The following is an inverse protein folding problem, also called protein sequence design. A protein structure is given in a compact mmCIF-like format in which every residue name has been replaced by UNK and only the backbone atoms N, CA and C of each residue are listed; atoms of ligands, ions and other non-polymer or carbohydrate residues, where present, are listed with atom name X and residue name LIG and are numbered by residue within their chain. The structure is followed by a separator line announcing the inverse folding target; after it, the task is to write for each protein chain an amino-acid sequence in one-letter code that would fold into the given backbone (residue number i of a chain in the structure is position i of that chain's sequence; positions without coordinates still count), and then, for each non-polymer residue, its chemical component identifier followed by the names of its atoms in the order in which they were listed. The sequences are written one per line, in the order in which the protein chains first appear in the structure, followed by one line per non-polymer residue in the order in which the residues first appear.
data_IF_809279533567
#
_entry.id   IF_809279533567
#
_cell.length_a   1.000
_cell.length_b   1.000
_cell.length_c   1.000
_cell.angle_alpha   90.00
_cell.angle_beta   90.00
_cell.angle_gamma   90.00
#
_symmetry.space_group_name_H-M   'P 1'
#
loop_
_entity.id
_entity.type
_entity.pdbx_description
1 polymer ?
#
# COMPACT_ATOMS: atom_id res chain seq x y z
N UNK A 1 83.90 12.23 20.09
CA UNK A 1 83.29 14.01 20.98
C UNK A 1 81.90 14.22 20.48
N UNK A 2 80.87 13.25 21.62
CA UNK A 2 80.85 13.72 22.84
C UNK A 2 79.63 15.46 22.58
N UNK A 3 78.70 15.23 22.79
CA UNK A 3 77.46 16.73 22.99
C UNK A 3 76.50 16.00 23.27
N UNK A 4 76.15 15.67 24.36
CA UNK A 4 74.77 15.86 24.83
C UNK A 4 74.00 16.92 24.82
N UNK A 5 72.62 16.84 24.89
CA UNK A 5 71.41 18.28 26.04
C UNK A 5 70.54 17.82 25.58
N UNK A 6 69.77 17.48 26.75
CA UNK A 6 68.57 17.38 27.35
C UNK A 6 67.86 18.89 27.11
N UNK A 7 66.32 18.92 26.44
CA UNK A 7 65.63 19.19 27.50
C UNK A 7 63.85 18.93 26.81
N UNK A 8 63.26 18.24 27.78
CA UNK A 8 61.66 18.79 28.28
C UNK A 8 60.84 19.76 28.35
N UNK A 9 59.69 19.50 27.66
CA UNK A 9 58.65 19.92 28.15
C UNK A 9 57.23 19.37 27.21
N UNK A 10 56.81 18.72 27.99
CA UNK A 10 55.16 18.93 28.81
C UNK A 10 54.43 19.99 27.97
N UNK A 11 53.72 19.04 27.58
CA UNK A 11 51.92 20.48 27.40
C UNK A 11 51.20 19.72 26.77
N UNK A 12 50.37 18.80 27.82
CA UNK A 12 48.75 19.01 27.46
C UNK A 12 47.73 18.01 26.67
N UNK A 13 47.27 17.08 27.20
CA UNK A 13 46.39 16.32 26.63
C UNK A 13 44.87 17.11 26.82
N UNK A 14 44.13 17.51 25.57
CA UNK A 14 42.86 17.85 25.27
C UNK A 14 42.37 16.55 24.92
N UNK A 15 41.95 15.95 25.39
CA UNK A 15 40.52 15.28 25.81
C UNK A 15 39.25 15.87 25.04
N UNK A 16 38.78 15.31 24.02
CA UNK A 16 37.80 16.16 22.94
C UNK A 16 36.47 15.45 23.63
N UNK A 17 35.79 15.74 24.47
CA UNK A 17 34.55 15.60 24.91
C UNK A 17 33.81 14.67 23.41
N UNK A 18 33.04 13.41 23.77
CA UNK A 18 32.29 12.47 22.60
C UNK A 18 30.96 14.32 22.07
N UNK A 19 31.21 13.94 20.93
CA UNK A 19 29.80 14.66 19.83
C UNK A 19 29.10 13.94 19.98
N UNK A 20 27.87 14.39 21.08
CA UNK A 20 26.60 14.06 21.29
C UNK A 20 25.50 14.11 19.74
N UNK A 21 25.95 14.01 18.98
CA UNK A 21 24.99 14.35 18.20
C UNK A 21 24.95 12.91 17.18
N UNK A 22 25.41 12.05 17.14
CA UNK A 22 24.77 10.86 16.54
C UNK A 22 23.67 9.82 17.25
N UNK A 23 22.54 10.27 16.83
CA UNK A 23 21.64 9.68 16.85
C UNK A 23 21.32 8.06 16.07
N UNK A 24 21.10 7.05 16.82
CA UNK A 24 21.43 5.46 16.66
C UNK A 24 20.66 5.67 15.04
N UNK A 25 20.99 4.65 14.31
CA UNK A 25 20.88 4.15 12.80
C UNK A 25 19.65 3.01 13.10
N UNK A 26 18.62 3.12 13.22
CA UNK A 26 17.05 2.41 13.81
C UNK A 26 17.82 1.29 12.05
N UNK A 27 18.48 0.54 13.19
CA UNK A 27 18.01 -1.08 12.56
C UNK A 27 17.07 -1.71 11.87
N UNK A 28 16.08 -1.93 11.26
CA UNK A 28 15.04 -2.37 10.81
C UNK A 28 15.03 -3.71 11.23
N UNK A 29 14.97 -4.16 12.73
CA UNK A 29 15.12 -5.84 12.81
C UNK A 29 13.53 -6.26 12.41
N UNK A 30 14.42 -7.10 11.97
CA UNK A 30 13.67 -8.65 10.65
C UNK A 30 12.77 -9.33 12.24
N UNK A 31 12.77 -9.44 12.69
CA UNK A 31 11.53 -10.10 13.95
C UNK A 31 10.94 -9.11 14.03
N UNK A 32 10.65 -7.66 13.72
CA UNK A 32 9.04 -6.50 13.76
C UNK A 32 8.78 -7.09 12.62
N UNK A 33 8.98 -7.15 11.34
CA UNK A 33 7.96 -7.46 10.33
C UNK A 33 7.67 -8.94 10.20
N UNK A 34 8.40 -9.77 11.04
CA UNK A 34 7.53 -11.33 11.28
C UNK A 34 6.42 -11.17 12.14
N UNK A 35 6.45 -10.19 12.95
CA UNK A 35 5.80 -9.79 14.47
C UNK A 35 4.90 -9.51 13.96
N UNK A 36 4.60 -8.31 12.60
CA UNK A 36 3.59 -7.14 12.10
C UNK A 36 3.01 -8.10 11.14
N UNK A 37 3.48 -9.10 10.15
CA UNK A 37 2.45 -9.91 9.63
C UNK A 37 1.83 -10.88 10.11
N UNK A 38 2.07 -11.30 10.97
CA UNK A 38 1.75 -12.41 12.24
C UNK A 38 0.40 -11.44 13.00
N UNK A 39 0.77 -10.56 13.44
CA UNK A 39 -0.57 -9.48 13.73
C UNK A 39 -1.35 -8.93 12.83
N UNK A 40 -1.04 -8.50 11.32
CA UNK A 40 -1.50 -8.55 10.62
C UNK A 40 -2.73 -9.17 10.07
N UNK A 41 -2.28 -11.01 10.19
CA UNK A 41 -3.12 -12.20 10.08
C UNK A 41 -4.16 -12.51 11.28
N UNK A 42 -3.74 -12.03 12.13
CA UNK A 42 -4.51 -12.49 13.43
C UNK A 42 -5.77 -11.05 13.79
N UNK A 43 -4.85 -10.16 13.00
CA UNK A 43 -6.06 -8.85 12.95
C UNK A 43 -7.27 -9.27 12.02
N UNK A 44 -6.62 -9.32 11.10
CA UNK A 44 -7.93 -10.05 9.54
C UNK A 44 -8.71 -10.68 9.67
N UNK A 45 -8.39 -12.05 10.93
CA UNK A 45 -8.70 -13.38 11.21
C UNK A 45 -9.65 -12.45 12.38
N UNK A 46 -9.62 -11.94 13.22
CA UNK A 46 -10.19 -11.77 14.27
C UNK A 46 -11.20 -10.86 13.80
N UNK A 47 -11.57 -9.59 12.63
CA UNK A 47 -11.96 -9.15 11.98
C UNK A 47 -12.83 -9.69 11.02
N UNK A 48 -12.75 -10.98 10.48
CA UNK A 48 -13.50 -11.64 9.61
C UNK A 48 -14.63 -12.31 10.30
N UNK A 49 -14.28 -12.73 11.56
CA UNK A 49 -15.05 -13.52 12.50
C UNK A 49 -15.68 -12.43 13.51
N UNK A 50 -15.66 -11.34 13.72
CA UNK A 50 -16.30 -10.83 14.56
C UNK A 50 -17.61 -9.81 13.26
N UNK A 51 -16.91 -9.93 11.90
CA UNK A 51 -17.76 -9.60 10.72
C UNK A 51 -19.29 -10.37 10.84
N UNK A 52 -18.54 -11.59 11.15
CA UNK A 52 -19.54 -12.92 10.80
C UNK A 52 -20.83 -12.18 12.01
N UNK A 53 -20.54 -12.35 13.14
CA UNK A 53 -20.87 -12.23 14.54
C UNK A 53 -21.95 -11.27 14.17
N UNK A 54 -21.79 -10.16 13.90
CA UNK A 54 -22.41 -9.23 13.92
C UNK A 54 -23.26 -9.29 12.35
N UNK A 55 -23.30 -10.04 11.69
CA UNK A 55 -24.19 -10.43 10.57
C UNK A 55 -25.30 -11.14 11.31
N UNK A 56 -24.87 -11.69 12.33
CA UNK A 56 -25.78 -13.63 12.72
C UNK A 56 -26.70 -12.31 14.12
N UNK A 57 -25.76 -11.40 14.57
CA UNK A 57 -26.92 -10.80 16.00
C UNK A 57 -27.25 -9.70 15.18
N UNK A 58 -27.51 -9.07 13.95
CA UNK A 58 -28.36 -8.18 13.34
C UNK A 58 -29.62 -9.22 12.95
N UNK A 59 -29.57 -10.34 12.48
CA UNK A 59 -30.55 -11.36 11.78
C UNK A 59 -31.54 -11.23 13.33
N UNK A 60 -30.94 -12.46 14.62
CA UNK A 60 -31.75 -12.38 15.68
C UNK A 60 -32.16 -10.93 16.30
N UNK A 61 -31.36 -9.98 16.34
CA UNK A 61 -32.06 -9.10 16.74
C UNK A 61 -33.55 -8.48 16.05
N UNK A 62 -33.96 -8.93 14.58
CA UNK A 62 -34.74 -8.06 13.87
C UNK A 62 -35.75 -9.40 14.63
N UNK A 63 -35.49 -10.60 14.50
CA UNK A 63 -36.66 -11.46 14.80
C UNK A 63 -37.62 -11.31 16.15
N UNK A 64 -36.18 -10.92 16.69
CA UNK A 64 -37.18 -10.51 18.66
C UNK A 64 -37.72 -9.48 18.83
N UNK A 65 -37.42 -8.69 17.67
CA UNK A 65 -38.52 -7.38 17.89
C UNK A 65 -39.21 -7.17 17.64
N UNK A 66 -40.20 -8.28 16.85
CA UNK A 66 -41.74 -8.75 16.00
C UNK A 66 -42.44 -9.29 16.90
N UNK A 67 -41.53 -10.24 17.78
CA UNK A 67 -42.84 -11.28 18.23
C UNK A 67 -42.85 -11.17 19.49
N UNK A 68 -42.32 -10.00 20.00
CA UNK A 68 -42.80 -9.59 21.83
C UNK A 68 -43.68 -8.56 21.84
N UNK A 69 -43.92 -7.93 20.37
CA UNK A 69 -45.90 -7.22 20.95
C UNK A 69 -46.55 -7.74 20.54
N UNK A 70 -47.00 -9.36 20.67
CA UNK A 70 -48.14 -9.88 20.14
C UNK A 70 -48.54 -11.00 21.03
N UNK A 71 -47.17 -11.17 22.10
CA UNK A 71 -47.63 -12.47 23.14
C UNK A 71 -47.77 -11.61 24.52
N UNK A 72 -48.85 -11.15 25.10
CA UNK A 72 -48.66 -11.04 26.57
C UNK A 72 -49.53 -9.62 26.92
N UNK A 73 -51.00 -10.18 26.85
CA UNK A 73 -51.84 -10.32 28.08
C UNK A 73 -52.63 -11.25 28.71
N UNK A 74 -52.59 -12.02 29.47
CA UNK A 74 -53.79 -12.61 29.78
C UNK A 74 -54.19 -11.65 30.91
N UNK A 75 -55.81 -12.40 30.82
CA UNK A 75 -56.39 -11.54 31.71
C UNK A 75 -56.39 -11.90 32.96
N UNK A 76 -55.86 -11.07 33.78
CA UNK A 76 -55.82 -11.28 35.31
C UNK A 76 -57.33 -10.78 35.35
N UNK A 77 -58.14 -11.43 36.48
CA UNK A 77 -59.27 -10.26 37.29
C UNK A 77 -58.59 -9.88 38.03
N UNK A 78 -58.55 -8.87 38.55
CA UNK A 78 -58.64 -7.74 39.65
C UNK A 78 -59.02 -6.51 39.61
N UNK A 79 -60.80 -5.91 39.90
CA UNK A 79 -61.08 -4.83 40.02
C UNK A 79 -60.18 -3.93 40.76
N UNK A 80 -59.65 -2.95 39.81
CA UNK A 80 -59.34 -1.42 40.76
C UNK A 80 -59.36 -0.28 39.67
N UNK A 81 -60.21 0.49 40.17
CA UNK A 81 -60.50 1.76 39.37
C UNK A 81 -59.92 2.33 38.91
N UNK A 82 -59.72 2.38 37.49
CA UNK A 82 -58.92 3.35 37.04
C UNK A 82 -59.26 4.64 36.19
N UNK A 83 -58.68 5.41 37.55
CA UNK A 83 -58.43 6.87 36.94
C UNK A 83 -58.07 7.39 35.67
N UNK A 84 -58.75 7.82 34.44
CA UNK A 84 -59.02 8.39 33.44
C UNK A 84 -58.24 9.55 33.44
N UNK A 85 -56.70 9.96 33.99
CA UNK A 85 -56.16 11.18 33.02
C UNK A 85 -56.36 11.32 32.02
N UNK A 86 -57.36 12.17 31.18
CA UNK A 86 -57.50 12.64 29.97
C UNK A 86 -56.04 13.11 29.71
N UNK A 87 -55.26 12.83 29.00
CA UNK A 87 -54.33 13.08 28.17
C UNK A 87 -54.74 13.24 26.99
N UNK A 88 -55.36 14.45 26.42
CA UNK A 88 -56.14 15.05 25.15
C UNK A 88 -55.06 15.45 24.19
N UNK A 89 -55.00 14.59 23.33
CA UNK A 89 -54.40 14.59 22.08
C UNK A 89 -54.99 15.56 21.25
N UNK A 90 -54.71 16.73 20.91
CA UNK A 90 -55.68 17.70 19.92
C UNK A 90 -56.19 16.38 18.71
N UNK A 91 -56.82 15.81 18.88
CA UNK A 91 -57.62 15.38 17.38
C UNK A 91 -57.87 16.45 16.25
N UNK A 92 -56.82 16.41 15.09
CA UNK A 92 -57.28 17.34 14.26
C UNK A 92 -58.56 17.47 13.55
N UNK A 93 -59.05 18.02 14.04
CA UNK A 93 -60.92 18.13 13.07
C UNK A 93 -60.71 18.06 11.49
N UNK A 94 -59.74 18.69 11.59
CA UNK A 94 -59.49 19.16 9.60
C UNK A 94 -59.44 17.69 8.74
N UNK A 95 -59.06 16.10 9.43
CA UNK A 95 -58.74 15.34 9.13
C UNK A 95 -60.26 14.81 8.63
N UNK A 96 -60.88 14.54 10.11
CA UNK A 96 -62.42 14.08 9.42
C UNK A 96 -63.11 14.90 8.63
N UNK A 97 -63.03 15.69 8.41
CA UNK A 97 -64.10 16.19 6.97
C UNK A 97 -63.82 15.56 5.56
N UNK A 98 -62.82 14.99 5.74
CA UNK A 98 -62.38 14.59 4.52
C UNK A 98 -62.52 13.19 3.98
N UNK A 99 -63.44 12.70 5.27
CA UNK A 99 -63.79 11.21 5.09
C UNK A 99 -64.65 10.65 4.84
N UNK A 100 -65.95 11.62 4.85
CA UNK A 100 -67.15 11.49 4.60
C UNK A 100 -67.09 11.33 2.78
N UNK A 101 -67.54 10.25 2.25
CA UNK A 101 -68.05 10.28 1.44
C UNK A 101 -67.34 9.07 0.33
N UNK A 102 -66.12 8.05 0.60
CA UNK A 102 -65.70 7.03 0.24
C UNK A 102 -65.92 6.03 1.45
N UNK A 103 -66.99 5.19 0.58
CA UNK A 103 -66.95 3.38 1.09
C UNK A 103 -65.67 2.92 1.28
N UNK A 104 -65.05 2.85 2.84
CA UNK A 104 -63.94 1.80 2.38
C UNK A 104 -63.84 0.85 1.90
N UNK A 105 -64.00 0.11 0.83
CA UNK A 105 -64.03 -1.25 0.24
C UNK A 105 -62.86 -1.30 0.88
N UNK A 106 -63.49 -3.04 2.14
CA UNK A 106 -61.68 -3.35 3.15
C UNK A 106 -61.46 -4.44 1.91
N UNK A 107 -60.25 -4.32 1.34
CA UNK A 107 -59.39 -5.02 0.67
C UNK A 107 -59.16 -6.70 1.06
N UNK A 108 -59.93 -7.34 -0.18
CA UNK A 108 -59.82 -8.67 -0.10
C UNK A 108 -58.68 -9.44 0.65
N UNK A 109 -58.66 -10.43 1.86
CA UNK A 109 -57.36 -10.96 2.36
C UNK A 109 -56.66 -11.32 1.57
N UNK A 110 -57.13 -11.61 0.20
CA UNK A 110 -55.72 -12.37 -1.02
C UNK A 110 -55.12 -11.01 -1.23
N UNK A 111 -55.88 -10.13 -1.25
CA UNK A 111 -54.55 -8.74 -1.81
C UNK A 111 -54.30 -8.39 -0.86
N UNK A 112 -54.23 -8.14 0.28
CA UNK A 112 -53.64 -8.10 1.70
C UNK A 112 -52.10 -9.02 1.76
N UNK A 113 -52.28 -9.82 1.38
CA UNK A 113 -51.44 -11.30 1.46
C UNK A 113 -50.02 -10.73 0.40
N UNK A 114 -50.89 -10.44 -0.90
CA UNK A 114 -49.84 -10.63 -2.01
C UNK A 114 -49.27 -8.68 -1.89
N UNK A 115 -49.83 -8.09 -1.37
CA UNK A 115 -49.18 -6.52 -0.77
C UNK A 115 -48.25 -6.90 -0.15
N UNK A 116 -48.15 -8.07 0.89
CA UNK A 116 -47.26 -8.01 2.17
C UNK A 116 -46.35 -8.56 1.31
N UNK A 117 -46.38 -9.99 0.38
CA UNK A 117 -45.51 -10.81 -0.01
C UNK A 117 -45.00 -9.90 -1.38
N UNK A 118 -45.49 -9.19 -1.71
CA UNK A 118 -44.15 -7.88 -2.37
C UNK A 118 -43.86 -7.03 -1.36
N UNK A 119 -44.41 -6.57 -0.36
CA UNK A 119 -43.38 -5.31 0.57
C UNK A 119 -42.17 -6.65 1.10
N UNK A 120 -42.29 -7.25 1.50
CA UNK A 120 -41.64 -8.38 2.42
C UNK A 120 -40.13 -8.91 1.20
N UNK A 121 -40.83 -8.70 -0.71
CA UNK A 121 -39.58 -9.23 -1.26
C UNK A 121 -38.92 -7.89 -1.59
N UNK A 122 -39.29 -7.13 -1.91
CA UNK A 122 -38.74 -5.80 -1.66
C UNK A 122 -37.82 -5.11 -0.93
N UNK A 123 -38.36 -5.40 0.43
CA UNK A 123 -37.54 -5.11 1.64
C UNK A 123 -35.96 -6.03 1.34
N UNK A 124 -36.06 -7.36 1.91
CA UNK A 124 -35.31 -8.37 1.73
C UNK A 124 -34.20 -8.17 0.30
N UNK A 125 -34.76 -7.61 -1.38
CA UNK A 125 -33.96 -7.74 -2.27
C UNK A 125 -32.56 -6.37 -1.57
N UNK A 126 -33.80 -5.48 -1.25
CA UNK A 126 -32.81 -4.10 -0.43
C UNK A 126 -31.68 -4.51 0.36
N UNK A 127 -32.03 -4.89 1.59
CA UNK A 127 -31.38 -5.60 2.02
C UNK A 127 -30.02 -6.35 1.69
N UNK A 128 -30.70 -7.55 1.19
CA UNK A 128 -29.58 -7.87 0.45
C UNK A 128 -28.52 -6.82 -0.27
N UNK A 129 -29.47 -6.77 -1.41
CA UNK A 129 -28.40 -5.86 -2.17
C UNK A 129 -27.56 -4.85 -1.18
N UNK A 130 -27.75 -3.69 -0.56
CA UNK A 130 -27.18 -3.40 0.69
C UNK A 130 -26.10 -3.87 1.17
N UNK A 131 -25.96 -5.02 1.94
CA UNK A 131 -24.99 -6.15 2.27
C UNK A 131 -24.14 -6.47 1.05
N UNK A 132 -24.19 -6.94 0.02
CA UNK A 132 -23.53 -7.42 -1.12
C UNK A 132 -22.82 -6.03 -1.04
N UNK A 133 -23.33 -4.73 -1.37
CA UNK A 133 -22.31 -3.56 -1.68
C UNK A 133 -21.22 -3.48 -0.85
N UNK A 134 -21.94 -3.31 0.79
CA UNK A 134 -20.87 -2.98 1.90
C UNK A 134 -19.94 -3.94 1.77
N UNK A 135 -19.75 -5.43 1.51
CA UNK A 135 -19.29 -6.55 1.40
C UNK A 135 -18.13 -5.87 0.35
N UNK A 136 -18.49 -5.88 -1.08
CA UNK A 136 -17.87 -5.53 -2.00
C UNK A 136 -17.19 -4.61 -2.01
N UNK A 137 -17.50 -3.19 -1.25
CA UNK A 137 -16.45 -2.09 -1.07
C UNK A 137 -15.50 -2.38 -0.17
N UNK A 138 -16.07 -3.18 1.03
CA UNK A 138 -14.74 -3.84 1.87
C UNK A 138 -13.53 -4.25 1.40
N UNK A 139 -13.65 -5.47 0.20
CA UNK A 139 -13.07 -6.52 -0.56
C UNK A 139 -12.20 -5.16 -1.05
N UNK A 140 -12.85 -4.14 -1.93
CA UNK A 140 -12.42 -3.34 -2.76
C UNK A 140 -11.14 -2.51 -2.16
N UNK A 141 -11.81 -1.77 -0.92
CA UNK A 141 -10.86 -1.23 0.08
C UNK A 141 -9.91 -2.10 0.61
N UNK A 142 -9.77 -3.54 0.86
CA UNK A 142 -8.60 -3.95 1.07
C UNK A 142 -7.72 -4.43 0.36
N UNK A 143 -8.19 -4.77 -1.04
CA UNK A 143 -7.78 -5.26 -2.33
C UNK A 143 -6.31 -4.02 -3.07
N UNK A 144 -7.18 -2.87 -2.80
CA UNK A 144 -6.58 -1.01 -2.79
C UNK A 144 -5.58 -0.72 -1.87
N UNK A 145 -5.70 -1.32 -0.58
CA UNK A 145 -4.49 -1.31 0.52
C UNK A 145 -3.52 -2.19 0.36
N UNK A 146 -3.65 -3.34 -0.24
CA UNK A 146 -2.47 -4.45 -0.16
C UNK A 146 -2.21 -4.12 -1.61
N UNK A 147 -2.69 -3.35 -2.56
CA UNK A 147 -1.94 -2.63 -4.38
C UNK A 147 -0.93 -2.42 -3.57
N UNK A 148 -1.32 -0.55 -2.89
CA UNK A 148 -0.39 -0.04 -2.75
C UNK A 148 1.03 -0.35 -2.12
N UNK A 149 0.76 -1.06 -0.99
CA UNK A 149 1.88 -1.66 -0.66
C UNK A 149 2.95 -2.24 -0.86
N UNK A 150 2.17 -3.18 -2.16
CA UNK A 150 3.30 -4.35 -2.86
C UNK A 150 3.49 -3.57 -4.12
N UNK A 151 2.53 -2.17 -4.63
CA UNK A 151 3.07 -2.08 -5.92
C UNK A 151 2.75 -0.57 -5.91
N UNK A 152 3.97 0.10 -5.59
CA UNK A 152 4.27 1.82 -5.28
C UNK A 152 4.64 2.12 -6.63
N UNK A 153 3.44 2.97 -6.88
CA UNK A 153 3.61 3.88 -8.16
C UNK A 153 4.12 5.18 -8.44
N UNK A 154 5.48 4.77 -9.26
CA UNK A 154 6.44 6.13 -9.48
C UNK A 154 6.51 7.10 -10.81
N UNK A 155 6.24 8.33 -10.79
CA UNK A 155 6.64 9.01 -12.04
C UNK A 155 8.05 9.74 -11.94
N UNK A 156 8.16 9.07 -12.73
CA UNK A 156 10.03 9.00 -13.30
C UNK A 156 10.24 10.76 -13.66
N UNK A 157 11.37 11.43 -13.17
CA UNK A 157 11.75 12.61 -13.80
C UNK A 157 13.51 11.97 -13.98
N UNK A 158 13.75 13.14 -14.76
CA UNK A 158 15.26 13.13 -15.61
C UNK A 158 14.95 12.09 -16.60
N UNK A 159 15.86 12.34 -17.72
CA UNK A 159 16.24 11.17 -18.82
C UNK A 159 17.56 10.05 -18.81
N UNK A 160 17.76 9.89 -17.28
CA UNK A 160 18.64 9.34 -17.31
C UNK A 160 18.42 8.07 -17.90
N UNK A 161 17.09 7.22 -17.88
CA UNK A 161 16.84 6.25 -18.33
C UNK A 161 16.13 5.62 -19.87
N UNK A 162 16.18 7.42 -20.41
CA UNK A 162 15.90 7.34 -21.88
C UNK A 162 16.40 6.27 -22.53
N UNK A 163 16.12 5.74 -23.50
CA UNK A 163 14.84 5.78 -24.34
C UNK A 163 13.63 5.18 -23.47
N UNK A 164 14.28 3.96 -22.72
CA UNK A 164 13.37 2.78 -22.17
C UNK A 164 12.68 3.32 -21.28
N UNK A 165 13.03 4.44 -20.23
CA UNK A 165 11.55 5.38 -19.85
C UNK A 165 11.69 6.96 -19.45
N UNK A 166 11.33 7.50 -20.04
CA UNK A 166 11.40 9.03 -20.24
C UNK A 166 10.82 9.88 -19.38
N UNK A 167 10.92 11.08 -19.26
CA UNK A 167 10.24 11.55 -18.24
C UNK A 167 8.90 12.06 -18.09
N UNK A 168 8.35 12.41 -16.83
CA UNK A 168 6.98 12.33 -16.79
C UNK A 168 5.96 10.91 -17.40
N UNK A 169 6.54 9.52 -17.20
CA UNK A 169 6.05 8.61 -17.36
C UNK A 169 5.65 8.18 -15.78
N UNK A 170 4.56 7.07 -15.62
CA UNK A 170 4.35 6.65 -14.50
C UNK A 170 4.46 5.63 -15.04
N UNK A 171 5.01 4.72 -14.07
CA UNK A 171 5.83 2.90 -14.07
C UNK A 171 5.22 2.76 -12.51
N UNK A 172 4.66 1.20 -12.90
CA UNK A 172 4.53 0.32 -11.52
C UNK A 172 5.80 -0.56 -11.04
N UNK A 173 6.45 -0.14 -9.95
CA UNK A 173 7.69 -1.39 -8.92
C UNK A 173 6.69 -2.50 -8.51
N UNK A 174 7.31 -3.59 -8.35
CA UNK A 174 6.72 -4.66 -7.81
C UNK A 174 8.11 -4.53 -6.63
N UNK A 175 8.01 -4.63 -5.26
CA UNK A 175 8.69 -4.70 -4.34
C UNK A 175 8.39 -6.11 -3.71
N UNK A 176 9.87 -6.25 -3.22
CA UNK A 176 10.27 -7.51 -2.36
C UNK A 176 10.25 -8.74 -3.94
N UNK A 177 10.05 -8.07 -5.18
CA UNK A 177 10.36 -9.22 -6.24
C UNK A 177 11.69 -9.71 -6.57
N UNK A 178 12.36 -11.20 -6.75
CA UNK A 178 13.31 -10.98 -7.07
C UNK A 178 13.89 -10.44 -8.37
N UNK A 179 15.13 -10.23 -8.65
CA UNK A 179 15.38 -9.42 -9.73
C UNK A 179 16.81 -9.95 -10.41
N UNK A 180 17.12 -9.99 -11.41
CA UNK A 180 18.64 -10.46 -12.39
C UNK A 180 18.93 -9.27 -13.07
N UNK A 181 20.18 -9.34 -13.85
CA UNK A 181 20.86 -8.72 -14.23
C UNK A 181 20.01 -8.28 -15.73
N UNK A 182 19.74 -7.21 -15.78
CA UNK A 182 19.15 -6.43 -17.01
C UNK A 182 17.29 -5.57 -16.50
N UNK A 183 17.11 -5.91 -15.36
CA UNK A 183 15.82 -5.66 -14.64
C UNK A 183 16.22 -3.79 -14.44
N UNK A 184 15.18 -3.34 -14.23
CA UNK A 184 14.94 -2.04 -13.87
C UNK A 184 14.23 -1.83 -12.33
N UNK A 185 15.48 -0.98 -11.94
CA UNK A 185 15.07 -1.23 -10.44
C UNK A 185 14.34 0.37 -9.65
N UNK A 186 14.01 0.60 -9.16
CA UNK A 186 13.58 1.68 -8.08
C UNK A 186 14.64 1.67 -6.91
N UNK A 187 15.65 2.96 -6.65
CA UNK A 187 16.56 2.62 -5.45
C UNK A 187 16.70 3.81 -4.79
N UNK A 188 16.56 3.55 -3.48
CA UNK A 188 17.20 5.08 -2.74
C UNK A 188 18.23 5.61 -2.95
N UNK A 189 18.36 6.48 -3.32
CA UNK A 189 19.86 7.25 -3.01
C UNK A 189 19.73 9.02 -1.76
N UNK A 190 20.41 8.66 -1.08
CA UNK A 190 20.05 9.80 -0.05
C UNK A 190 18.18 10.09 0.12
N UNK A 191 18.02 11.19 -0.38
CA UNK A 191 16.41 12.07 -0.07
C UNK A 191 15.81 11.46 -1.39
N UNK A 192 16.53 10.97 -2.43
CA UNK A 192 16.27 10.85 -4.11
C UNK A 192 15.54 9.29 -3.91
N UNK A 193 14.13 9.09 -5.21
CA UNK A 193 14.03 7.96 -5.55
C UNK A 193 14.83 7.92 -6.94
N UNK A 194 15.66 7.29 -7.62
CA UNK A 194 16.20 6.94 -8.69
C UNK A 194 15.98 5.91 -9.35
N UNK A 195 15.48 5.42 -10.79
CA UNK A 195 15.68 4.38 -11.06
C UNK A 195 17.02 4.46 -12.25
N UNK A 196 17.35 2.92 -12.21
CA UNK A 196 18.85 2.37 -12.71
C UNK A 196 18.00 0.71 -12.96
N UNK A 197 19.20 0.80 -13.77
CA UNK A 197 19.23 -1.36 -14.57
C UNK A 197 20.30 -1.59 -13.82
N UNK A 198 20.10 -2.89 -13.48
CA UNK A 198 20.71 -3.57 -12.76
C UNK A 198 22.03 -4.36 -14.09
N UNK A 199 23.29 -3.84 -13.86
CA UNK A 199 24.03 -4.34 -14.63
C UNK A 199 25.11 -5.89 -13.89
N UNK A 200 25.40 -5.71 -12.76
CA UNK A 200 26.16 -6.69 -12.00
C UNK A 200 25.58 -6.58 -10.89
N UNK A 201 25.50 -8.20 -9.83
CA UNK A 201 25.26 -8.49 -8.92
C UNK A 201 26.27 -8.90 -7.63
N UNK A 202 26.31 -9.35 -6.89
CA UNK A 202 27.47 -9.35 -5.84
C UNK A 202 28.55 -10.10 -6.23
N UNK A 203 29.68 -9.72 -6.00
CA UNK A 203 30.77 -10.36 -6.58
C UNK A 203 31.63 -10.72 -7.85
N UNK A 204 30.52 -9.97 -8.46
CA UNK A 204 30.85 -10.05 -10.42
C UNK A 204 31.68 -8.64 -10.59
N UNK A 205 32.70 -9.18 -11.66
CA UNK A 205 33.68 -8.14 -11.83
C UNK A 205 32.71 -7.55 -13.29
N UNK A 206 32.83 -5.81 -13.23
CA UNK A 206 32.57 -5.07 -14.53
C UNK A 206 33.76 -4.36 -14.75
N UNK A 207 33.82 -4.36 -16.41
CA UNK A 207 34.42 -3.48 -16.63
C UNK A 207 33.89 -2.93 -18.13
N UNK A 208 34.40 -1.25 -18.28
CA UNK A 208 33.58 -0.86 -19.17
C UNK A 208 35.24 -0.25 -19.80
N UNK A 209 35.11 -0.15 -21.04
CA UNK A 209 36.02 0.43 -22.27
C UNK A 209 35.68 1.40 -22.81
N UNK A 210 37.03 2.04 -23.37
CA UNK A 210 36.76 3.77 -23.61
C UNK A 210 35.52 4.09 -24.42
N UNK A 211 34.89 2.95 -25.44
CA UNK A 211 33.88 3.09 -26.34
C UNK A 211 32.49 2.92 -25.42
N UNK A 212 32.61 2.81 -24.12
CA UNK A 212 31.55 2.43 -23.33
C UNK A 212 30.74 0.93 -23.42
N UNK A 213 31.64 0.19 -23.83
CA UNK A 213 30.68 -1.31 -23.57
C UNK A 213 31.12 -2.21 -22.24
N UNK A 214 30.26 -2.68 -21.90
CA UNK A 214 30.37 -3.27 -20.86
C UNK A 214 30.63 -4.68 -20.79
N UNK A 215 31.05 -5.76 -19.87
CA UNK A 215 31.36 -6.70 -19.62
C UNK A 215 31.32 -7.02 -17.84
N UNK A 216 30.74 -8.18 -17.94
CA UNK A 216 30.71 -8.48 -16.73
C UNK A 216 30.69 -9.90 -16.64
N UNK A 217 32.24 -10.35 -15.56
CA UNK A 217 33.23 -11.58 -15.22
C UNK A 217 33.29 -11.45 -16.85
N UNK A 218 34.36 -10.50 -17.70
CA UNK A 218 34.64 -11.02 -19.30
C UNK A 218 33.61 -11.32 -20.46
N UNK A 219 32.14 -11.44 -19.93
CA UNK A 219 31.59 -11.83 -20.89
C UNK A 219 30.66 -10.23 -21.38
N UNK A 220 30.92 -9.75 -22.77
CA UNK A 220 30.48 -8.80 -23.34
C UNK A 220 29.04 -8.66 -22.40
N UNK A 221 28.49 -7.42 -22.68
CA UNK A 221 27.08 -7.33 -22.33
C UNK A 221 26.36 -7.02 -23.44
N UNK A 222 25.61 -7.45 -23.58
CA UNK A 222 24.21 -7.24 -24.72
C UNK A 222 22.92 -6.61 -24.61
N UNK A 223 23.01 -5.30 -24.90
CA UNK A 223 22.67 -4.31 -24.52
C UNK A 223 21.51 -3.35 -25.69
N UNK A 224 20.94 -4.17 -26.34
CA UNK A 224 19.55 -3.83 -27.10
C UNK A 224 18.93 -1.99 -26.31
N UNK A 225 18.63 -1.98 -25.67
CA UNK A 225 17.82 -0.99 -24.84
C UNK A 225 18.73 0.27 -25.06
N UNK A 226 20.16 0.03 -25.61
CA UNK A 226 21.04 1.65 -25.35
C UNK A 226 20.74 2.24 -27.26
N UNK A 227 20.75 3.38 -27.19
CA UNK A 227 20.52 4.18 -28.18
C UNK A 227 22.24 4.53 -28.59
N UNK A 228 22.88 5.00 -27.72
CA UNK A 228 24.18 5.39 -27.73
C UNK A 228 25.11 4.47 -26.11
N UNK A 229 26.15 3.84 -26.92
CA UNK A 229 27.42 4.07 -25.62
C UNK A 229 28.09 4.67 -25.70
N UNK A 230 28.28 4.83 -23.69
CA UNK A 230 28.94 5.80 -23.46
C UNK A 230 29.87 5.97 -22.47
N UNK A 231 30.91 5.81 -22.12
CA UNK A 231 32.27 5.86 -20.81
C UNK A 231 31.61 6.65 -19.98
N UNK A 232 31.02 7.75 -19.80
CA UNK A 232 30.04 8.63 -19.35
C UNK A 232 31.04 9.07 -18.24
N UNK A 233 30.45 9.70 -16.90
CA UNK A 233 31.24 10.24 -15.77
C UNK A 233 31.16 8.65 -15.30
N UNK A 234 32.83 8.25 -15.64
CA UNK A 234 33.34 7.28 -15.20
C UNK A 234 34.42 7.57 -13.81
N UNK A 235 34.39 7.54 -12.62
CA UNK A 235 35.23 7.96 -11.60
C UNK A 235 36.13 6.70 -10.92
N UNK A 236 35.16 5.50 -10.90
CA UNK A 236 35.73 4.01 -10.63
C UNK A 236 37.01 3.95 -11.15
N UNK A 237 37.49 3.26 -11.11
CA UNK A 237 38.68 2.26 -11.13
C UNK A 237 38.23 0.74 -11.75
N UNK A 238 38.79 0.80 -13.23
CA UNK A 238 38.23 -0.35 -13.52
C UNK A 238 39.41 -1.61 -13.92
N UNK A 239 38.95 -2.85 -14.30
CA UNK A 239 37.93 -3.47 -13.84
C UNK A 239 37.68 -3.46 -11.92
N UNK A 240 36.15 -3.32 -11.45
CA UNK A 240 35.31 -2.98 -10.90
C UNK A 240 34.29 -4.21 -9.94
N UNK A 241 35.17 -4.67 -9.01
CA UNK A 241 34.66 -5.74 -8.18
C UNK A 241 33.03 -5.20 -7.64
N UNK A 242 32.17 -5.47 -7.76
CA UNK A 242 30.73 -5.50 -7.09
C UNK A 242 31.32 -5.97 -5.76
N UNK A 243 30.91 -4.98 -4.22
CA UNK A 243 30.92 -5.67 -3.08
C UNK A 243 29.52 -6.43 -2.71
N UNK A 244 30.03 -7.87 -1.73
CA UNK A 244 28.44 -8.40 -1.65
C UNK A 244 27.76 -7.43 -1.04
N UNK A 245 26.41 -8.54 -1.20
CA UNK A 245 25.21 -7.14 -0.78
C UNK A 245 24.94 -6.05 -1.07
N UNK A 246 25.52 -5.55 -2.50
CA UNK A 246 25.42 -4.80 -3.60
C UNK A 246 25.44 -5.06 -4.54
N UNK A 247 24.80 -4.18 -5.48
CA UNK A 247 24.42 -4.19 -6.78
C UNK A 247 25.01 -3.37 -7.86
N UNK A 248 25.22 -3.33 -9.04
CA UNK A 248 26.16 -2.24 -10.02
C UNK A 248 24.94 -1.82 -10.48
N UNK A 249 24.53 -0.71 -11.01
CA UNK A 249 23.20 -0.08 -11.62
C UNK A 249 23.64 1.17 -12.68
N UNK A 250 23.60 1.35 -13.79
CA UNK A 250 23.78 2.10 -14.75
C UNK A 250 22.21 2.69 -15.57
N UNK A 251 22.48 4.05 -15.76
CA UNK A 251 20.99 4.22 -16.61
C UNK A 251 21.45 4.20 -17.98
N UNK A 252 20.40 3.75 -18.94
CA UNK A 252 19.93 3.57 -20.24
C UNK A 252 20.84 4.43 -20.43
N UNK A 253 20.88 5.94 -20.64
CA UNK A 253 21.22 7.14 -21.13
C UNK A 253 22.66 7.57 -20.63
N UNK A 254 23.85 6.11 -21.19
CA UNK A 254 24.88 6.09 -20.83
C UNK A 254 25.28 7.46 -20.87
N UNK A 255 25.59 8.87 -21.57
CA UNK A 255 26.40 9.93 -21.41
C UNK A 255 26.08 10.26 -20.15
N UNK A 256 24.35 10.93 -19.78
CA UNK A 256 24.01 11.70 -18.72
C UNK A 256 24.35 11.19 -17.02
N UNK A 257 23.88 9.50 -17.44
CA UNK A 257 23.68 8.84 -16.21
C UNK A 257 24.62 9.15 -15.17
N UNK A 258 24.32 9.78 -13.94
CA UNK A 258 24.93 9.34 -12.59
C UNK A 258 24.45 8.21 -12.37
N UNK A 259 25.37 7.18 -12.08
CA UNK A 259 24.97 6.07 -11.27
C UNK A 259 26.19 5.14 -10.64
N UNK A 260 26.33 3.72 -11.05
CA UNK A 260 27.09 3.23 -9.95
C UNK A 260 29.04 3.47 -10.52
N UNK A 261 29.44 3.87 -11.68
CA UNK A 261 30.64 4.26 -12.41
C UNK A 261 31.23 5.37 -11.59
N UNK A 262 29.99 6.14 -10.94
CA UNK A 262 30.51 7.57 -10.12
C UNK A 262 30.90 7.14 -8.36
N UNK A 263 31.97 7.67 -8.19
CA UNK A 263 32.94 6.45 -7.04
C UNK A 263 31.36 7.73 -5.63
N UNK A 264 31.33 8.20 -6.02
CA UNK A 264 30.07 9.16 -5.45
C UNK A 264 28.42 8.59 -4.96
N UNK A 265 28.18 7.84 -6.33
CA UNK A 265 26.96 6.80 -6.22
C UNK A 265 27.76 5.48 -5.37
N UNK A 266 28.32 4.73 -6.14
CA UNK A 266 28.90 3.63 -5.87
C UNK A 266 27.76 2.71 -6.15
N UNK A 267 28.37 1.29 -6.01
CA UNK A 267 26.89 0.28 -5.82
C UNK A 267 26.28 0.51 -4.87
N UNK A 268 24.30 -0.23 -5.17
CA UNK A 268 23.51 -0.05 -4.52
C UNK A 268 23.77 -1.00 -3.70
N UNK A 269 23.57 -0.89 -1.97
CA UNK A 269 23.21 -1.70 -1.42
C UNK A 269 21.45 -2.67 -1.48
N UNK A 270 21.36 -3.71 -0.87
CA UNK A 270 20.02 -4.83 -1.09
C UNK A 270 18.81 -3.88 -0.42
N UNK A 271 19.29 -3.40 0.30
CA UNK A 271 18.37 -2.73 1.42
C UNK A 271 17.58 -1.51 0.97
N UNK A 272 18.49 -0.51 -0.33
CA UNK A 272 18.10 0.78 -0.95
C UNK A 272 17.29 0.25 -1.85
N UNK A 273 16.84 -1.23 -2.15
CA UNK A 273 16.08 -1.06 -3.65
C UNK A 273 14.80 -1.47 -3.35
N UNK A 274 13.84 -0.42 -3.31
CA UNK A 274 12.43 -0.49 -3.86
C UNK A 274 11.88 -1.59 -4.17
N UNK A 275 12.23 -2.15 -5.46
CA UNK A 275 11.71 -2.89 -5.91
C UNK A 275 11.91 -2.97 -7.59
N UNK A 276 11.34 -3.61 -8.07
CA UNK A 276 11.85 -3.51 -9.48
C UNK A 276 10.58 -3.21 -10.43
N UNK A 277 10.83 -2.51 -11.08
CA UNK A 277 9.78 -1.43 -12.23
C UNK A 277 9.57 -2.73 -13.27
N UNK A 278 8.04 -3.13 -13.33
CA UNK A 278 7.45 -4.35 -14.27
C UNK A 278 6.96 -3.39 -15.05
N UNK A 279 6.15 -2.64 -15.29
CA UNK A 279 4.65 -2.14 -15.93
C UNK A 279 4.80 -0.40 -16.26
N UNK A 280 4.33 0.03 -17.20
CA UNK A 280 4.26 1.50 -17.67
C UNK A 280 2.97 1.55 -17.44
N UNK A 281 2.04 2.42 -17.25
CA UNK A 281 0.88 2.97 -16.79
C UNK A 281 0.35 4.24 -17.80
N UNK A 282 1.54 5.17 -17.68
CA UNK A 282 1.26 6.68 -18.25
C UNK A 282 2.52 6.42 -19.42
N UNK A 283 2.76 7.18 -20.67
CA UNK A 283 1.62 7.23 -21.06
C UNK A 283 0.45 6.32 -21.68
N UNK A 284 -0.92 6.76 -21.72
CA UNK A 284 -1.79 5.30 -22.16
C UNK A 284 -1.39 4.96 -23.84
N UNK A 285 -1.04 5.57 -24.34
CA UNK A 285 -0.14 5.32 -25.91
C UNK A 285 0.72 4.24 -25.19
N UNK A 286 1.44 4.01 -24.49
CA UNK A 286 2.72 3.27 -24.39
C UNK A 286 2.23 2.05 -23.37
N UNK A 287 1.52 2.07 -22.51
CA UNK A 287 0.50 1.21 -21.51
C UNK A 287 1.49 0.01 -21.69
N UNK A 288 2.26 -1.25 -21.01
CA UNK A 288 2.57 -2.64 -21.21
C UNK A 288 3.68 -2.65 -20.05
N UNK A 289 4.17 -3.78 -20.11
CA UNK A 289 5.52 -4.40 -19.49
C UNK A 289 6.61 -3.66 -20.20
N UNK A 290 7.73 -3.30 -19.07
CA UNK A 290 8.87 -2.81 -19.24
C UNK A 290 9.83 -3.99 -19.31
#
# INVERSE_FOLDING_TARGET
MIGNFKNKKSGSDKEKAPDKNKQPKKSIDLNQEINFRQMLESAMRNFLSKGIDISKKLNTTKEFGLTNRLKGKKPSDSSSKLNLGTTFYPFNRSLARKASGKTLEVPEISQLESALKREKKRTRYHTTLRSTIYALVVVAAVAVLIATIFLPVLRIYGSSMAPTVSEGEIVVSLKGADFQRGDILAVYYGNKLLVKRCIAGPGQWVDIDKDGNVSVDNQPLNEPYLIEKAYGDCTITLPYQVPEGRYFVMGDNRSISQDSRNAMVGCIAEEQIVGKIVFRVWPFTEVGKI
#
